data_IF_414852725388
#
_entry.id   IF_414852725388
#
_cell.length_a   1.000
_cell.length_b   1.000
_cell.length_c   1.000
_cell.angle_alpha   90.00
_cell.angle_beta   90.00
_cell.angle_gamma   90.00
#
_symmetry.space_group_name_H-M   'P 1'
#
loop_
_entity.id
_entity.type
_entity.pdbx_description
1 polymer ?
#
# COMPACT_ATOMS: atom_id res chain seq x y z
N UNK A 1 -17.75 -9.60 17.66
CA UNK A 1 -16.45 -8.45 17.77
C UNK A 1 -16.66 -8.30 18.96
N UNK A 2 -15.76 -8.18 20.02
CA UNK A 2 -15.69 -7.86 20.91
C UNK A 2 -14.90 -5.87 20.64
N UNK A 3 -16.01 -4.97 21.42
CA UNK A 3 -15.61 -3.84 20.87
C UNK A 3 -14.41 -2.73 21.26
N UNK A 4 -13.66 -3.50 22.43
CA UNK A 4 -12.82 -2.88 23.05
C UNK A 4 -11.83 -2.46 22.06
N UNK A 5 -11.00 -3.28 21.66
CA UNK A 5 -10.32 -3.14 20.72
C UNK A 5 -9.83 -3.45 19.08
N UNK A 6 -11.51 -2.93 18.31
CA UNK A 6 -12.14 -3.01 17.44
C UNK A 6 -11.41 -1.58 16.78
N UNK A 7 -11.90 -0.47 17.61
CA UNK A 7 -11.19 0.96 17.22
C UNK A 7 -10.21 0.75 16.29
N UNK A 8 -8.90 0.30 16.99
CA UNK A 8 -7.79 0.51 16.22
C UNK A 8 -7.90 0.32 15.26
N UNK A 9 -9.12 -0.51 14.65
CA UNK A 9 -8.72 -1.34 13.13
C UNK A 9 -9.62 -0.90 12.29
N UNK A 10 -10.53 0.29 12.85
CA UNK A 10 -11.37 0.73 11.81
C UNK A 10 -10.96 1.58 11.01
N UNK A 11 -10.17 2.20 11.25
CA UNK A 11 -9.81 2.92 9.41
C UNK A 11 -9.13 1.90 8.48
N UNK A 12 -8.35 0.90 8.78
CA UNK A 12 -8.17 -0.02 8.18
C UNK A 12 -9.44 -0.50 7.39
N UNK A 13 -10.30 -1.10 8.45
CA UNK A 13 -11.40 -1.66 7.59
C UNK A 13 -12.15 -0.80 6.93
N UNK A 14 -12.25 0.87 7.30
CA UNK A 14 -12.70 1.61 6.06
C UNK A 14 -12.14 1.42 4.81
N UNK A 15 -10.77 2.11 4.91
CA UNK A 15 -10.50 2.54 3.96
C UNK A 15 -10.36 1.03 2.80
N UNK A 16 -9.93 -0.33 3.45
CA UNK A 16 -10.13 -1.59 2.63
C UNK A 16 -11.20 -2.26 2.13
N UNK A 17 -12.55 -1.67 3.06
CA UNK A 17 -13.78 -1.40 2.29
C UNK A 17 -14.05 -0.85 1.18
N UNK A 18 -14.06 0.49 1.04
CA UNK A 18 -13.70 1.05 -0.50
C UNK A 18 -13.60 0.40 -1.53
N UNK A 19 -12.60 -0.55 -1.50
CA UNK A 19 -11.71 -1.01 -2.54
C UNK A 19 -12.68 -2.63 -2.73
N UNK A 20 -12.71 -2.74 -1.82
CA UNK A 20 -13.56 -4.78 -1.71
C UNK A 20 -12.69 -5.64 -0.98
N UNK A 21 -11.46 -5.08 -0.62
CA UNK A 21 -10.21 -5.54 -0.05
C UNK A 21 -10.80 -6.19 1.63
N UNK A 22 -11.46 -5.56 2.55
CA UNK A 22 -11.96 -6.06 3.68
C UNK A 22 -12.40 -7.75 3.72
N UNK A 23 -11.22 -8.85 4.41
CA UNK A 23 -11.84 -10.03 4.39
C UNK A 23 -13.17 -10.46 5.17
N UNK A 24 -14.26 -9.45 5.92
CA UNK A 24 -15.26 -9.75 6.66
C UNK A 24 -15.95 -8.74 5.40
N UNK A 25 -16.06 -8.85 4.46
CA UNK A 25 -16.97 -7.97 3.63
C UNK A 25 -18.32 -8.53 3.29
N UNK A 26 -19.70 -8.04 3.29
CA UNK A 26 -20.28 -8.89 2.26
C UNK A 26 -19.92 -9.41 0.66
N UNK A 27 -20.20 -10.55 0.47
CA UNK A 27 -19.30 -11.15 -1.03
C UNK A 27 -20.10 -10.47 -1.81
N UNK A 28 -21.71 -9.80 -2.22
CA UNK A 28 -21.89 -8.71 -2.99
C UNK A 28 -21.07 -7.24 -3.00
N UNK A 29 -20.85 -6.71 -1.93
CA UNK A 29 -20.51 -5.60 -2.10
C UNK A 29 -19.30 -5.32 -1.93
N UNK A 30 -18.38 -6.22 -2.07
CA UNK A 30 -16.92 -6.93 -2.53
C UNK A 30 -16.74 -7.02 -3.69
N UNK A 31 -17.90 -7.76 -4.45
CA UNK A 31 -17.82 -8.17 -5.81
C UNK A 31 -18.01 -7.16 -6.78
N UNK A 32 -18.64 -5.64 -6.30
CA UNK A 32 -19.09 -4.93 -6.90
C UNK A 32 -17.94 -3.69 -6.59
N UNK A 33 -17.15 -3.58 -5.20
CA UNK A 33 -15.95 -2.48 -5.05
C UNK A 33 -14.43 -3.23 -6.31
N UNK A 34 -14.84 -4.59 -6.47
CA UNK A 34 -13.62 -5.40 -7.07
C UNK A 34 -13.92 -4.96 -8.52
N UNK A 35 -14.88 -4.71 -8.73
CA UNK A 35 -15.49 -5.18 -10.79
C UNK A 35 -15.49 -3.57 -10.62
N UNK A 36 -15.54 -2.82 -10.04
CA UNK A 36 -15.24 -0.95 -10.04
C UNK A 36 -14.02 -0.60 -9.74
N UNK A 37 -12.61 -1.32 -9.42
CA UNK A 37 -11.23 -0.81 -9.06
C UNK A 37 -10.70 -1.09 -10.77
N UNK A 38 -11.34 -2.70 -10.82
CA UNK A 38 -10.54 -3.25 -12.08
C UNK A 38 -11.43 -2.15 -13.13
N UNK A 39 -12.64 -2.13 -13.60
CA UNK A 39 -13.28 -1.66 -14.99
C UNK A 39 -12.06 0.02 -14.94
N UNK A 40 -12.34 0.32 -13.43
CA UNK A 40 -11.59 1.93 -13.51
C UNK A 40 -9.85 1.97 -14.06
N UNK A 41 -9.82 0.68 -13.70
CA UNK A 41 -8.13 0.25 -14.06
C UNK A 41 -8.07 0.92 -15.59
N UNK A 42 -8.98 -0.78 -15.86
CA UNK A 42 -9.29 -1.13 -17.32
C UNK A 42 -9.22 -0.07 -18.27
N UNK A 43 -9.95 1.16 -17.68
CA UNK A 43 -10.53 2.30 -18.59
C UNK A 43 -8.81 3.41 -18.79
N UNK A 44 -8.07 3.21 -17.77
CA UNK A 44 -7.05 4.11 -18.37
C UNK A 44 -6.14 2.90 -19.20
N UNK A 45 -5.86 1.51 -18.88
CA UNK A 45 -4.98 0.43 -19.62
C UNK A 45 -5.32 1.08 -21.33
N UNK A 46 -6.81 0.87 -21.47
CA UNK A 46 -6.19 1.02 -22.54
C UNK A 46 -6.06 1.96 -23.46
N UNK A 47 -6.33 3.58 -23.13
CA UNK A 47 -5.37 4.27 -23.43
C UNK A 47 -3.94 4.34 -23.75
N UNK A 48 -3.57 3.86 -22.51
CA UNK A 48 -2.15 3.83 -22.66
C UNK A 48 -1.55 3.17 -23.43
N UNK A 49 -2.23 1.39 -23.97
CA UNK A 49 -2.13 0.71 -25.06
C UNK A 49 -2.24 1.37 -26.33
N UNK A 50 -3.15 1.56 -26.49
CA UNK A 50 -3.19 2.61 -27.51
C UNK A 50 -2.12 3.74 -27.83
N UNK A 51 -1.72 4.37 -27.07
CA UNK A 51 -0.84 5.72 -26.71
C UNK A 51 0.42 4.36 -27.22
N UNK A 52 0.83 3.55 -26.39
CA UNK A 52 2.06 2.55 -26.65
C UNK A 52 2.35 2.64 -28.51
N UNK A 53 0.81 1.96 -28.91
CA UNK A 53 0.82 1.81 -30.49
C UNK A 53 1.60 2.51 -31.56
N UNK A 54 0.65 3.73 -31.29
CA UNK A 54 0.33 5.21 -31.85
C UNK A 54 2.16 5.65 -31.54
N UNK A 55 2.72 4.96 -30.56
CA UNK A 55 4.30 5.66 -30.09
C UNK A 55 5.43 5.18 -31.61
N UNK A 56 4.96 4.28 -32.19
CA UNK A 56 5.53 3.65 -33.30
C UNK A 56 7.04 3.44 -33.25
N UNK A 57 7.31 2.49 -32.09
CA UNK A 57 9.31 2.38 -32.15
C UNK A 57 9.76 3.58 -31.62
N UNK A 58 8.80 4.59 -31.18
CA UNK A 58 9.59 5.99 -31.05
C UNK A 58 9.69 5.81 -29.19
N UNK A 59 11.31 5.60 -28.77
CA UNK A 59 11.33 5.40 -27.73
C UNK A 59 11.12 6.63 -26.45
N UNK A 60 10.93 7.71 -26.50
CA UNK A 60 11.22 8.83 -25.59
C UNK A 60 9.34 8.34 -25.64
N UNK A 61 8.53 8.20 -26.76
CA UNK A 61 7.08 8.02 -26.03
C UNK A 61 6.71 7.21 -25.55
N UNK A 62 7.61 5.56 -25.62
CA UNK A 62 7.25 4.65 -25.07
C UNK A 62 7.78 4.73 -24.00
N UNK A 63 8.77 5.20 -23.30
CA UNK A 63 9.31 5.36 -22.34
C UNK A 63 8.37 6.31 -21.01
N UNK A 64 7.73 7.38 -21.77
CA UNK A 64 6.65 8.16 -20.97
C UNK A 64 5.25 7.57 -20.72
N UNK A 65 4.93 6.94 -21.49
CA UNK A 65 3.56 5.62 -21.64
C UNK A 65 4.16 5.03 -20.54
N UNK A 66 4.74 4.23 -20.77
CA UNK A 66 5.47 2.87 -19.47
C UNK A 66 5.73 2.88 -17.99
N UNK A 67 5.76 4.28 -17.59
CA UNK A 67 5.59 4.29 -15.93
C UNK A 67 4.29 4.79 -15.49
N UNK A 68 3.51 5.29 -16.51
CA UNK A 68 1.99 5.26 -16.17
C UNK A 68 1.22 3.92 -15.83
N UNK A 69 1.52 3.19 -17.25
CA UNK A 69 1.26 1.24 -17.09
C UNK A 69 2.13 0.79 -16.22
N UNK A 70 3.06 0.98 -15.60
CA UNK A 70 3.37 -0.26 -15.24
C UNK A 70 2.43 0.51 -13.25
N UNK A 71 2.22 1.84 -13.16
CA UNK A 71 1.26 1.63 -11.77
C UNK A 71 -0.10 1.09 -11.93
N UNK A 72 -0.75 1.50 -13.17
CA UNK A 72 -2.00 0.73 -13.48
C UNK A 72 -1.92 -0.80 -13.28
N UNK A 73 -0.73 -1.65 -13.69
CA UNK A 73 -0.29 -3.21 -13.44
C UNK A 73 0.11 -3.57 -11.99
N UNK A 74 0.62 -2.11 -11.15
CA UNK A 74 0.91 -2.47 -9.56
C UNK A 74 -0.67 -2.65 -8.77
N UNK A 75 -1.55 -1.93 -9.38
CA UNK A 75 -2.68 -1.79 -8.75
C UNK A 75 -3.76 -3.06 -9.18
N UNK A 76 -3.67 -3.82 -9.96
CA UNK A 76 -4.26 -5.06 -10.56
C UNK A 76 -3.41 -5.83 -9.67
N UNK A 77 -2.50 -6.11 -9.29
CA UNK A 77 -1.47 -6.94 -9.04
C UNK A 77 -1.71 -6.79 -7.57
N UNK A 78 -2.20 -5.80 -6.67
CA UNK A 78 -2.56 -5.53 -5.15
C UNK A 78 -4.05 -6.27 -4.88
N UNK A 79 -4.56 -5.84 -5.98
CA UNK A 79 -6.38 -5.70 -5.82
C UNK A 79 -6.31 -7.40 -5.72
N UNK A 80 -5.92 -8.06 -6.75
CA UNK A 80 -5.76 -9.42 -6.80
C UNK A 80 -5.24 -10.39 -6.15
N UNK A 81 -4.16 -9.59 -5.65
CA UNK A 81 -3.64 -10.18 -4.34
C UNK A 81 -4.72 -10.80 -3.57
N UNK A 82 -5.09 -9.82 -3.01
CA UNK A 82 -6.44 -10.07 -1.60
C UNK A 82 -7.72 -10.56 -2.24
N UNK A 83 -8.04 -10.33 -3.45
CA UNK A 83 -8.91 -11.49 -3.87
C UNK A 83 -8.75 -12.59 -4.05
N UNK A 84 -7.47 -13.24 -4.69
CA UNK A 84 -7.40 -14.81 -4.59
C UNK A 84 -6.95 -15.16 -2.89
N UNK A 85 -6.31 -14.51 -2.63
CA UNK A 85 -5.27 -15.03 -0.97
C UNK A 85 -6.51 -14.91 0.30
N UNK A 86 -8.22 -14.55 0.05
CA UNK A 86 -8.97 -13.88 0.88
C UNK A 86 -8.98 -14.62 1.98
N UNK A 87 -9.11 -16.44 1.90
CA UNK A 87 -9.34 -17.48 3.27
C UNK A 87 -7.90 -16.71 3.79
N UNK A 88 -6.10 -16.59 3.29
CA UNK A 88 -4.95 -16.34 4.28
C UNK A 88 -5.57 -14.82 4.66
N UNK A 89 -6.22 -14.12 4.01
CA UNK A 89 -6.53 -12.34 4.80
C UNK A 89 -7.50 -12.75 5.91
N UNK A 90 -8.48 -13.29 5.55
CA UNK A 90 -9.60 -13.60 6.93
C UNK A 90 -8.98 -14.46 7.56
N UNK A 91 -7.82 -15.30 7.91
CA UNK A 91 -7.29 -16.16 8.95
C UNK A 91 -6.21 -14.90 9.88
N UNK A 92 -5.42 -14.16 9.00
CA UNK A 92 -4.69 -12.88 9.55
C UNK A 92 -5.45 -12.54 10.37
N UNK A 93 -6.40 -11.89 9.66
CA UNK A 93 -7.77 -10.82 10.42
C UNK A 93 -8.15 -11.67 11.57
N UNK A 94 -8.89 -12.96 11.80
CA UNK A 94 -8.80 -13.28 12.31
C UNK A 94 -8.02 -13.92 13.98
N UNK A 95 -6.74 -14.44 13.60
CA UNK A 95 -5.72 -14.19 14.85
C UNK A 95 -5.57 -13.26 15.23
N UNK A 96 -5.41 -11.94 14.24
CA UNK A 96 -5.58 -10.29 15.35
C UNK A 96 -6.59 -9.81 15.56
N UNK A 97 -7.52 -10.41 15.65
CA UNK A 97 -8.48 -10.09 16.66
C UNK A 97 -8.64 -11.22 17.86
N UNK A 98 -8.44 -11.83 17.44
CA UNK A 98 -8.40 -13.20 18.93
C UNK A 98 -7.03 -13.02 19.80
N UNK A 99 -5.71 -12.83 19.00
CA UNK A 99 -4.79 -12.95 19.96
C UNK A 99 -4.83 -11.47 21.17
N UNK A 100 -5.71 -10.50 21.08
CA UNK A 100 -5.84 -9.63 22.06
C UNK A 100 -6.33 -10.48 23.54
N UNK A 101 -7.37 -11.10 23.80
CA UNK A 101 -7.86 -12.20 24.40
C UNK A 101 -6.74 -13.22 25.28
N UNK A 102 -5.68 -13.00 24.58
CA UNK A 102 -4.86 -13.93 25.19
C UNK A 102 -3.53 -13.16 26.03
N UNK A 103 -3.74 -12.33 26.62
CA UNK A 103 -3.15 -11.59 26.78
C UNK A 103 -3.32 -11.33 28.51
N UNK A 104 -2.06 -11.28 29.20
CA UNK A 104 -2.72 -11.70 31.09
C UNK A 104 -2.01 -10.85 31.90
N UNK A 105 -1.54 -9.39 31.31
CA UNK A 105 -1.35 -8.16 31.63
C UNK A 105 -1.62 -6.95 31.53
N UNK A 106 -1.46 -5.59 32.48
CA UNK A 106 -1.63 -4.33 31.70
C UNK A 106 -0.55 -4.14 30.59
N UNK A 107 0.70 -5.03 30.99
CA UNK A 107 1.87 -4.52 30.15
C UNK A 107 1.98 -4.91 28.98
N UNK A 108 1.56 -6.02 28.65
CA UNK A 108 1.46 -6.67 27.54
C UNK A 108 0.16 -6.29 26.63
N UNK A 109 -1.15 -5.83 27.54
CA UNK A 109 -2.16 -4.84 26.46
C UNK A 109 -1.80 -3.83 25.96
N UNK A 110 -0.66 -3.10 26.72
CA UNK A 110 -0.15 -1.12 25.88
C UNK A 110 0.81 -1.81 25.06
N UNK A 111 1.96 -2.51 25.18
CA UNK A 111 2.48 -2.98 23.97
C UNK A 111 1.70 -3.27 22.71
N UNK A 112 0.74 -3.93 22.94
CA UNK A 112 -0.07 -4.56 21.43
C UNK A 112 -0.87 -3.14 21.18
N UNK A 113 -1.34 -2.28 21.91
CA UNK A 113 -2.27 -1.06 21.95
C UNK A 113 -0.75 -0.08 21.17
N UNK A 114 0.25 -0.28 21.50
CA UNK A 114 0.98 0.54 21.19
C UNK A 114 1.65 0.65 19.65
N UNK A 115 1.76 -0.86 19.34
CA UNK A 115 1.79 -1.25 17.80
C UNK A 115 0.56 -0.85 16.66
N UNK A 116 -0.50 -1.62 17.18
CA UNK A 116 -1.95 -1.30 16.83
C UNK A 116 -2.47 -0.06 16.77
N UNK A 117 -1.74 1.47 17.54
CA UNK A 117 -1.70 2.67 17.26
C UNK A 117 -0.54 3.14 16.59
N UNK A 118 0.31 2.31 16.23
CA UNK A 118 1.82 3.01 15.19
C UNK A 118 0.81 2.29 13.51
N UNK A 119 0.20 1.12 13.50
CA UNK A 119 -0.73 0.92 12.47
C UNK A 119 -1.64 1.57 11.81
N UNK A 120 -2.46 2.20 12.86
CA UNK A 120 -3.37 3.41 12.60
C UNK A 120 -3.00 4.35 11.89
N UNK A 121 -1.84 4.81 12.59
CA UNK A 121 -0.98 6.17 11.94
C UNK A 121 -0.77 6.07 11.30
N UNK A 122 -0.08 5.31 10.92
CA UNK A 122 0.44 4.66 9.58
C UNK A 122 -0.50 4.51 8.51
N UNK A 123 -1.89 3.80 8.49
CA UNK A 123 -2.65 3.86 7.74
C UNK A 123 -3.54 5.26 7.47
N UNK A 124 -3.24 6.28 8.61
CA UNK A 124 -3.88 7.58 8.21
C UNK A 124 -2.97 8.73 7.41
N UNK A 125 -1.73 8.42 7.93
CA UNK A 125 -0.48 9.16 7.66
C UNK A 125 -0.24 8.98 6.02
N UNK A 126 0.08 7.70 5.65
CA UNK A 126 -0.05 7.26 4.16
C UNK A 126 -1.12 7.29 3.51
N UNK A 127 -2.32 6.79 3.70
CA UNK A 127 -3.32 7.21 3.28
C UNK A 127 -3.78 9.01 2.97
N UNK A 128 -3.11 9.93 3.43
CA UNK A 128 -3.44 11.14 3.20
C UNK A 128 -2.31 11.79 2.25
N UNK A 129 -1.02 11.21 2.67
CA UNK A 129 -0.08 11.27 2.01
C UNK A 129 -0.27 10.93 0.37
N UNK A 130 -1.00 9.79 0.11
CA UNK A 130 -1.51 9.22 -1.11
C UNK A 130 -2.02 10.19 -2.00
N UNK A 131 -3.27 10.54 -1.29
CA UNK A 131 -4.70 11.28 -2.05
C UNK A 131 -3.84 13.06 -2.16
N UNK A 132 -2.99 13.13 -1.25
CA UNK A 132 -2.96 14.95 -1.47
C UNK A 132 -1.54 14.79 -2.33
N UNK A 133 -0.58 13.96 -2.45
CA UNK A 133 0.24 13.49 -4.19
C UNK A 133 -0.27 13.46 -5.29
N UNK A 134 -1.40 12.63 -5.18
CA UNK A 134 -2.61 12.47 -6.79
C UNK A 134 -3.39 13.70 -7.04
N UNK A 135 -3.99 14.42 -6.27
CA UNK A 135 -4.63 15.50 -6.16
C UNK A 135 -3.38 16.26 -6.79
N UNK A 136 -1.78 16.78 -6.51
CA UNK A 136 -0.98 17.59 -7.03
C UNK A 136 -0.53 16.99 -8.13
N UNK A 137 -0.06 16.25 -8.24
CA UNK A 137 0.23 15.31 -9.69
C UNK A 137 -0.71 15.77 -10.76
N UNK A 138 -2.26 15.12 -10.74
CA UNK A 138 -3.06 15.79 -11.58
C UNK A 138 -3.62 17.46 -11.73
N UNK A 139 -3.05 18.20 -10.64
CA UNK A 139 -3.21 19.40 -11.04
C UNK A 139 -2.14 20.05 -11.96
N UNK A 140 -1.32 19.05 -11.93
CA UNK A 140 -0.34 20.08 -12.85
C UNK A 140 -0.42 20.16 -14.63
N UNK A 141 -1.43 18.97 -14.97
CA UNK A 141 -2.36 19.52 -16.50
C UNK A 141 -3.32 20.35 -16.07
N UNK A 142 -3.34 21.09 -15.33
CA UNK A 142 -4.22 22.48 -15.06
C UNK A 142 -3.35 22.93 -15.76
N UNK A 143 -2.05 23.28 -15.36
CA UNK A 143 -1.16 24.13 -15.26
C UNK A 143 -0.85 25.37 -16.79
N UNK A 144 -0.79 24.69 -17.80
CA UNK A 144 -1.19 25.35 -19.28
C UNK A 144 -2.01 26.07 -19.64
N UNK A 145 -3.18 25.25 -18.97
CA UNK A 145 -4.48 26.59 -19.19
C UNK A 145 -4.88 27.48 -18.22
N UNK A 146 -4.25 27.34 -17.33
CA UNK A 146 -4.37 28.55 -16.53
C UNK A 146 -3.38 29.48 -16.79
N UNK A 147 -2.15 29.12 -17.44
CA UNK A 147 -0.65 30.33 -17.75
C UNK A 147 -1.65 30.21 -19.03
N UNK A 148 -2.92 29.95 -20.04
CA UNK A 148 -2.84 31.05 -21.34
C UNK A 148 -4.25 31.83 -20.78
N UNK A 149 -4.47 31.24 -19.57
CA UNK A 149 -5.57 33.04 -19.21
C UNK A 149 -4.73 33.67 -18.36
N UNK A 150 -3.63 33.68 -17.33
CA UNK A 150 -3.07 34.73 -16.51
C UNK A 150 -1.80 35.20 -17.46
N UNK A 151 -1.18 34.34 -18.68
CA UNK A 151 0.37 34.73 -19.05
C UNK A 151 0.21 34.45 -20.58
N UNK A 152 -0.97 34.59 -21.96
CA UNK A 152 -1.07 34.36 -22.86
C UNK A 152 0.09 34.53 -23.62
N UNK A 153 0.69 33.88 -24.21
CA UNK A 153 1.48 33.78 -25.74
C UNK A 153 0.64 33.29 -26.86
N UNK A 154 1.49 34.21 -27.82
CA UNK A 154 1.27 34.55 -29.81
C UNK A 154 1.10 33.05 -30.20
N UNK A 155 1.81 31.73 -29.44
CA UNK A 155 1.30 30.51 -29.59
C UNK A 155 1.28 29.67 -28.79
N UNK A 156 -0.27 28.82 -29.01
CA UNK A 156 -0.71 27.75 -28.20
C UNK A 156 0.19 26.78 -27.50
N UNK A 157 -0.09 26.73 -26.58
CA UNK A 157 0.74 25.94 -25.43
C UNK A 157 0.49 24.43 -25.64
N UNK A 158 2.05 23.50 -25.66
CA UNK A 158 1.14 21.93 -25.64
C UNK A 158 0.34 21.51 -24.39
N UNK A 159 -0.60 20.57 -24.82
CA UNK A 159 -1.61 20.07 -23.60
C UNK A 159 -0.70 19.30 -22.86
N UNK A 160 -0.88 19.36 -21.67
CA UNK A 160 -0.41 18.39 -20.59
C UNK A 160 -1.53 17.45 -20.37
N UNK A 161 -1.47 15.97 -20.90
CA UNK A 161 -2.22 15.18 -19.76
C UNK A 161 -2.23 14.94 -18.78
N UNK A 162 -2.98 14.28 -17.87
CA UNK A 162 -2.74 13.95 -16.79
C UNK A 162 -1.70 12.27 -16.57
N UNK A 163 -1.76 11.87 -17.40
CA UNK A 163 -0.44 10.65 -17.77
C UNK A 163 -1.00 10.16 -19.26
N UNK A 164 -0.10 9.94 -19.82
CA UNK A 164 0.23 9.54 -21.36
C UNK A 164 -0.40 8.74 -21.94
N UNK A 165 -1.65 8.89 -22.74
CA UNK A 165 -2.48 8.32 -23.34
C UNK A 165 -3.38 8.21 -24.89
N UNK A 166 -3.69 7.51 -25.29
CA UNK A 166 -4.39 7.99 -26.68
C UNK A 166 -5.85 7.44 -26.63
N UNK A 167 -6.82 8.63 -26.68
CA UNK A 167 -8.49 8.42 -25.90
C UNK A 167 -9.32 8.43 -27.32
N UNK A 168 -8.99 7.94 -28.51
CA UNK A 168 -9.41 8.25 -29.40
C UNK A 168 -10.12 9.46 -30.21
N UNK A 169 -9.91 10.29 -29.44
CA UNK A 169 -10.76 11.73 -29.83
C UNK A 169 -10.14 12.56 -29.30
N UNK A 170 -9.94 14.09 -30.21
CA UNK A 170 -9.14 15.46 -30.20
C UNK A 170 -8.96 15.51 -28.59
N UNK A 171 -7.89 15.34 -28.30
CA UNK A 171 -6.66 15.95 -26.61
C UNK A 171 -7.36 17.32 -26.45
N UNK A 172 -7.30 18.14 -27.08
CA UNK A 172 -7.62 20.01 -27.23
C UNK A 172 -8.99 19.93 -26.93
N UNK A 173 -10.28 19.55 -27.65
CA UNK A 173 -11.32 19.66 -27.59
C UNK A 173 -11.62 19.08 -26.30
N UNK A 174 -11.22 17.59 -26.03
CA UNK A 174 -11.84 16.92 -25.20
C UNK A 174 -11.30 16.91 -23.77
N UNK A 175 -10.51 17.72 -23.66
CA UNK A 175 -9.30 17.83 -23.04
C UNK A 175 -10.30 17.88 -21.27
N UNK A 176 -11.36 18.30 -20.86
CA UNK A 176 -12.31 18.35 -19.39
C UNK A 176 -12.55 17.35 -19.23
N UNK A 177 -13.44 16.14 -20.30
CA UNK A 177 -13.97 15.00 -20.13
C UNK A 177 -13.03 13.87 -19.60
N UNK A 178 -11.18 14.19 -20.38
CA UNK A 178 -10.10 13.31 -20.37
C UNK A 178 -9.74 13.66 -18.35
N UNK A 179 -9.64 14.56 -18.51
CA UNK A 179 -9.16 15.31 -16.98
C UNK A 179 -10.04 14.50 -16.03
N UNK A 180 -11.46 15.01 -16.24
CA UNK A 180 -12.29 13.76 -14.98
C UNK A 180 -12.13 12.77 -15.06
N UNK A 181 -12.29 12.08 -16.10
CA UNK A 181 -11.54 11.16 -16.17
C UNK A 181 -10.90 10.09 -15.11
N UNK A 182 -9.59 11.22 -15.57
CA UNK A 182 -8.65 10.50 -15.20
C UNK A 182 -8.34 11.21 -14.26
N UNK A 183 -9.34 11.49 -13.00
CA UNK A 183 -9.40 12.34 -11.27
C UNK A 183 -9.85 11.02 -11.08
N UNK A 184 -11.53 10.40 -11.61
CA UNK A 184 -12.10 9.45 -11.10
C UNK A 184 -11.16 8.31 -10.92
N UNK A 185 -10.88 7.80 -12.29
CA UNK A 185 -10.08 6.63 -12.33
C UNK A 185 -9.16 6.46 -11.52
N UNK A 186 -8.16 7.30 -11.12
CA UNK A 186 -6.80 7.61 -10.54
C UNK A 186 -7.36 7.29 -8.83
N UNK A 187 -8.61 8.33 -8.15
CA UNK A 187 -8.76 7.99 -7.41
C UNK A 187 -9.35 6.54 -6.70
N UNK A 188 -9.84 6.21 -7.67
CA UNK A 188 -10.38 4.70 -7.48
C UNK A 188 -9.52 3.64 -7.29
N UNK A 189 -8.27 3.79 -8.44
CA UNK A 189 -7.66 2.72 -8.48
C UNK A 189 -5.96 3.09 -7.16
N UNK A 190 -6.04 4.52 -6.37
CA UNK A 190 -5.35 4.73 -5.46
C UNK A 190 -5.78 3.92 -4.35
N UNK A 191 -6.93 4.11 -3.99
CA UNK A 191 -7.69 3.92 -3.18
C UNK A 191 -7.52 2.33 -3.24
N UNK A 192 -6.90 1.59 -4.14
CA UNK A 192 -7.07 -0.40 -4.18
C UNK A 192 -5.53 -0.11 -3.90
N UNK A 193 -4.66 0.73 -4.19
CA UNK A 193 -3.08 0.46 -3.78
C UNK A 193 -2.92 0.81 -2.01
N UNK A 194 -4.09 1.90 -1.70
CA UNK A 194 -3.54 2.44 -0.24
C UNK A 194 -3.97 1.14 0.73
N UNK A 195 -5.24 0.85 0.50
CA UNK A 195 -5.85 -0.94 1.27
C UNK A 195 -5.06 -1.67 1.09
N UNK A 196 -4.55 -2.05 0.10
CA UNK A 196 -3.49 -3.28 0.52
C UNK A 196 -2.22 -2.93 1.00
N UNK A 197 -1.87 -1.83 0.99
CA UNK A 197 -0.53 -1.24 1.56
C UNK A 197 -0.54 -1.11 3.00
N UNK A 198 -2.07 -0.59 3.41
CA UNK A 198 -2.52 -0.49 4.74
C UNK A 198 -2.56 -1.78 5.80
N UNK A 199 -3.70 -2.40 4.87
CA UNK A 199 -3.66 -4.08 5.09
C UNK A 199 -2.23 -4.75 5.73
N UNK A 200 -1.36 -4.74 4.86
CA UNK A 200 0.04 -5.37 5.14
C UNK A 200 0.62 -4.67 6.37
N UNK A 201 0.61 -3.70 6.75
CA UNK A 201 1.73 -3.05 7.66
C UNK A 201 0.85 -3.35 8.55
N UNK A 202 -0.60 -3.45 8.94
CA UNK A 202 -1.76 -3.65 9.88
C UNK A 202 -0.67 -4.70 10.55
N UNK A 203 -1.04 -5.82 9.41
CA UNK A 203 -0.45 -6.92 10.29
C UNK A 203 0.91 -6.91 10.34
N UNK A 204 1.73 -6.50 9.70
CA UNK A 204 3.04 -6.20 10.09
C UNK A 204 3.61 -5.75 11.50
N UNK A 205 2.55 -4.82 12.03
CA UNK A 205 2.58 -4.11 13.24
C UNK A 205 1.98 -5.31 14.45
N UNK A 206 0.78 -6.02 13.91
CA UNK A 206 0.06 -6.97 14.90
C UNK A 206 1.42 -8.28 15.09
N UNK A 207 2.24 -8.75 14.21
CA UNK A 207 3.20 -9.85 14.44
C UNK A 207 4.49 -9.14 15.15
N UNK A 208 4.98 -8.06 14.74
CA UNK A 208 5.63 -7.30 15.39
C UNK A 208 5.38 -7.29 17.26
N UNK A 209 4.20 -6.69 17.30
CA UNK A 209 3.34 -6.63 18.81
C UNK A 209 3.47 -8.34 19.15
N UNK A 210 3.31 -9.20 18.59
CA UNK A 210 3.31 -10.47 19.04
C UNK A 210 4.96 -11.28 19.84
N UNK A 211 5.82 -10.71 18.74
CA UNK A 211 7.19 -11.09 19.34
C UNK A 211 7.65 -9.56 20.78
N UNK A 212 6.76 -8.70 20.36
CA UNK A 212 7.62 -7.90 21.81
C UNK A 212 6.75 -8.18 23.34
N UNK A 213 5.44 -8.65 22.90
CA UNK A 213 4.64 -9.53 24.18
C UNK A 213 5.70 -10.52 24.30
N UNK A 214 6.00 -11.62 23.43
CA UNK A 214 6.77 -12.81 23.81
C UNK A 214 7.80 -12.43 24.59
N UNK A 215 8.98 -11.52 23.79
CA UNK A 215 10.50 -10.89 24.94
C UNK A 215 10.04 -10.53 25.60
N UNK A 216 8.78 -9.54 25.94
CA UNK A 216 8.80 -9.48 27.94
C UNK A 216 8.28 -10.52 28.67
N UNK A 217 7.34 -11.18 28.09
CA UNK A 217 7.22 -12.36 29.14
C UNK A 217 8.74 -13.35 29.05
N UNK A 218 9.54 -13.16 28.25
CA UNK A 218 11.02 -13.69 28.47
C UNK A 218 11.44 -12.99 29.59
N UNK A 219 11.65 -11.49 29.63
CA UNK A 219 12.25 -10.59 30.43
C UNK A 219 11.72 -11.01 31.98
N UNK A 220 10.30 -10.75 31.82
CA UNK A 220 9.74 -11.23 33.47
C UNK A 220 9.81 -12.51 34.29
N UNK A 221 10.29 -13.93 32.74
CA UNK A 221 10.24 -15.08 33.46
C UNK A 221 12.49 -14.96 34.39
N UNK A 222 12.70 -14.37 33.59
CA UNK A 222 14.12 -14.56 33.88
C UNK A 222 14.60 -13.41 35.40
N UNK A 223 13.55 -12.09 35.27
CA UNK A 223 13.87 -10.94 36.26
C UNK A 223 13.46 -11.84 37.82
N UNK A 224 11.95 -12.50 37.54
CA UNK A 224 11.44 -13.65 38.74
C UNK A 224 12.37 -14.56 39.47
N UNK A 225 13.04 -15.13 37.91
CA UNK A 225 13.61 -16.32 38.40
C UNK A 225 15.04 -15.74 39.36
N UNK A 226 15.97 -14.50 38.60
CA UNK A 226 17.31 -14.18 39.82
C UNK A 226 16.25 -14.15 41.16
N UNK A 227 15.48 -13.31 40.93
CA UNK A 227 14.51 -12.94 42.69
C UNK A 227 14.43 -14.08 43.56
N UNK A 228 13.87 -15.09 42.76
CA UNK A 228 13.53 -16.70 43.66
C UNK A 228 14.99 -17.40 43.36
N UNK A 229 16.11 -17.10 43.22
CA UNK A 229 17.01 -18.14 43.13
C UNK A 229 17.67 -17.37 44.61
N UNK A 230 17.58 -16.51 45.09
CA UNK A 230 17.99 -15.92 46.31
C UNK A 230 16.66 -16.42 47.64
N UNK A 231 16.10 -16.98 47.32
CA UNK A 231 14.86 -18.05 48.09
C UNK A 231 14.31 -19.94 47.58
N UNK A 232 15.30 -20.19 48.34
CA UNK A 232 15.21 -21.63 47.90
C UNK A 232 13.81 -22.18 47.94
N UNK A 233 13.15 -22.64 47.08
CA UNK A 233 12.08 -23.81 47.25
C UNK A 233 11.79 -24.25 45.99
N UNK A 234 11.56 -26.03 46.11
CA UNK A 234 11.65 -27.11 45.59
C UNK A 234 10.35 -27.05 44.30
N UNK A 235 9.39 -26.37 44.35
CA UNK A 235 7.92 -26.15 43.80
C UNK A 235 8.24 -25.38 42.68
N UNK A 236 9.62 -24.39 42.45
CA UNK A 236 9.78 -23.52 41.62
C UNK A 236 10.21 -24.51 39.88
N UNK A 237 10.51 -25.13 39.98
CA UNK A 237 11.22 -25.80 38.37
C UNK A 237 9.86 -25.79 37.77
N UNK A 238 8.68 -26.99 38.33
CA UNK A 238 7.48 -27.65 37.41
C UNK A 238 6.84 -26.04 36.50
N UNK A 239 6.67 -24.89 37.59
CA UNK A 239 6.15 -23.42 37.22
C UNK A 239 6.86 -23.00 36.29
N UNK A 240 8.37 -23.15 36.31
CA UNK A 240 9.33 -22.55 35.74
C UNK A 240 8.92 -22.96 34.24
N UNK A 241 8.89 -24.55 34.36
CA UNK A 241 8.47 -24.95 33.08
C UNK A 241 7.39 -24.64 32.45
N UNK A 242 6.77 -24.85 32.68
CA UNK A 242 5.47 -24.31 32.70
C UNK A 242 5.09 -22.91 31.66
N UNK A 243 6.07 -22.17 32.59
CA UNK A 243 6.57 -20.68 32.14
C UNK A 243 6.93 -20.80 30.03
N UNK A 244 7.96 -21.78 30.17
CA UNK A 244 8.58 -21.59 29.67
C UNK A 244 7.86 -22.17 28.20
N UNK A 245 7.11 -22.91 28.27
CA UNK A 245 6.57 -24.28 27.55
C UNK A 245 5.35 -23.08 27.18
N UNK A 246 4.63 -22.04 27.92
CA UNK A 246 3.86 -21.39 27.30
C UNK A 246 4.24 -20.12 26.46
N UNK A 247 5.59 -19.34 27.49
CA UNK A 247 6.43 -18.34 26.18
C UNK A 247 6.71 -19.07 24.88
N UNK A 248 7.02 -20.52 24.76
CA UNK A 248 7.48 -21.06 23.60
C UNK A 248 6.46 -21.64 22.36
N UNK A 249 5.02 -21.27 23.06
CA UNK A 249 3.86 -21.45 22.38
C UNK A 249 3.42 -20.29 22.03
N UNK A 250 3.41 -19.43 22.58
CA UNK A 250 3.53 -18.14 22.33
C UNK A 250 4.19 -17.50 21.30
N UNK A 251 5.72 -17.50 20.87
CA UNK A 251 6.41 -17.72 20.25
C UNK A 251 6.45 -17.98 18.74
N UNK A 252 6.15 -18.92 18.54
CA UNK A 252 5.57 -20.47 17.80
C UNK A 252 4.11 -20.19 17.25
N UNK A 253 3.59 -19.25 17.87
CA UNK A 253 2.19 -19.20 17.24
C UNK A 253 2.39 -17.18 16.64
N UNK A 254 3.86 -16.65 17.62
CA UNK A 254 3.81 -15.80 16.01
C UNK A 254 4.60 -15.56 15.10
N UNK A 255 5.71 -17.05 15.05
CA UNK A 255 6.42 -17.42 13.95
C UNK A 255 5.59 -17.57 12.79
N UNK A 256 4.64 -18.74 12.91
CA UNK A 256 3.32 -19.34 11.99
C UNK A 256 2.22 -17.74 11.25
N UNK A 257 2.33 -16.86 12.61
CA UNK A 257 1.35 -15.66 11.65
C UNK A 257 2.61 -14.95 10.74
N UNK A 258 4.04 -15.02 10.91
CA UNK A 258 4.43 -14.17 9.87
C UNK A 258 4.88 -15.10 8.85
N UNK A 259 5.02 -16.53 8.98
CA UNK A 259 4.72 -17.30 7.76
C UNK A 259 3.47 -17.36 6.59
N UNK A 260 2.59 -17.13 7.72
CA UNK A 260 1.20 -16.64 7.14
C UNK A 260 1.09 -15.43 5.95
N UNK A 261 1.74 -14.31 6.89
CA UNK A 261 1.62 -13.37 6.42
C UNK A 261 2.76 -13.09 4.74
N UNK A 262 3.97 -13.83 5.19
CA UNK A 262 5.07 -14.30 3.91
C UNK A 262 4.63 -14.88 2.67
N UNK A 263 3.76 -15.88 2.94
CA UNK A 263 3.23 -16.52 2.21
C UNK A 263 2.12 -15.77 1.15
N UNK A 264 1.61 -14.92 2.10
CA UNK A 264 0.29 -14.12 1.67
C UNK A 264 0.97 -13.14 -0.13
N UNK A 265 1.79 -12.55 0.75
CA UNK A 265 2.56 -11.03 0.54
C UNK A 265 4.04 -11.45 -0.46
N UNK A 266 5.00 -12.13 0.17
CA UNK A 266 6.18 -12.28 -0.50
C UNK A 266 6.29 -12.21 -2.13
N UNK A 267 5.72 -13.41 -3.27
CA UNK A 267 5.19 -13.13 -4.11
C UNK A 267 4.63 -11.85 -5.41
N UNK A 268 3.65 -11.29 -4.73
CA UNK A 268 3.36 -9.95 -4.75
C UNK A 268 4.29 -9.19 -5.01
N UNK A 269 4.82 -8.49 -3.92
CA UNK A 269 5.79 -7.62 -3.43
C UNK A 269 6.90 -8.12 -4.38
N UNK A 270 7.44 -9.11 -4.41
CA UNK A 270 8.84 -9.27 -5.62
C UNK A 270 7.95 -9.01 -7.06
N UNK A 271 7.03 -9.30 -7.40
CA UNK A 271 6.61 -8.80 -8.79
C UNK A 271 6.33 -6.95 -8.36
N UNK A 272 5.84 -6.20 -7.26
CA UNK A 272 6.30 -5.02 -7.28
C UNK A 272 7.38 -4.38 -7.71
N UNK A 273 8.16 -4.82 -6.73
CA UNK A 273 9.83 -4.39 -6.79
C UNK A 273 10.32 -4.30 -8.17
N UNK A 274 9.63 -5.77 -8.90
CA UNK A 274 10.36 -5.79 -10.17
C UNK A 274 10.04 -4.35 -10.99
N UNK A 275 8.53 -4.40 -11.31
CA UNK A 275 8.25 -3.50 -11.90
C UNK A 275 8.39 -2.24 -11.48
N UNK A 276 8.83 -1.63 -10.47
CA UNK A 276 8.89 -0.54 -10.26
C UNK A 276 10.53 -0.28 -9.81
N UNK A 277 11.32 -1.35 -9.90
CA UNK A 277 12.66 -0.99 -10.33
C UNK A 277 12.81 -0.67 -12.18
N UNK A 278 12.07 -1.70 -12.61
CA UNK A 278 12.61 -0.85 -14.33
C UNK A 278 11.64 0.26 -14.61
N UNK A 279 10.47 0.41 -13.62
CA UNK A 279 10.40 2.31 -14.11
C UNK A 279 11.14 3.01 -13.48
N UNK A 280 11.53 3.10 -12.42
CA UNK A 280 12.80 3.92 -11.74
C UNK A 280 14.03 3.94 -12.57
N UNK A 281 14.30 3.07 -13.10
CA UNK A 281 15.30 2.78 -14.29
C UNK A 281 15.13 4.04 -15.27
N UNK A 282 13.91 3.53 -16.02
CA UNK A 282 13.43 4.54 -17.25
C UNK A 282 13.12 6.15 -16.55
N UNK A 283 12.75 5.90 -15.48
CA UNK A 283 12.34 7.77 -15.36
C UNK A 283 14.02 7.99 -14.81
N UNK A 284 14.85 7.78 -14.35
CA UNK A 284 16.51 7.98 -14.27
C UNK A 284 16.54 8.51 -15.18
N UNK A 285 16.56 7.69 -16.76
CA UNK A 285 16.91 7.75 -18.12
C UNK A 285 16.72 8.56 -18.55
N UNK A 286 15.33 8.80 -18.23
CA UNK A 286 14.77 10.62 -19.18
C UNK A 286 15.00 11.71 -18.32
N UNK A 287 15.24 11.80 -17.43
CA UNK A 287 15.82 12.72 -16.18
C UNK A 287 17.20 12.78 -17.12
N UNK A 288 18.29 11.90 -17.20
CA UNK A 288 19.43 11.85 -17.72
C UNK A 288 19.74 12.93 -19.25
N UNK A 289 18.67 12.16 -20.10
CA UNK A 289 18.33 12.59 -21.96
C UNK A 289 17.93 13.71 -21.68
N UNK A 290 17.10 14.60 -20.31
CA UNK A 290 16.59 15.65 -20.85
C UNK A 290 17.66 16.88 -20.13
N UNK A 291 18.24 16.89 -18.89
CA UNK A 291 19.64 17.18 -18.17
C UNK A 291 20.93 17.50 -19.72
N UNK A 292 20.78 16.17 -20.18
CA UNK A 292 21.95 16.73 -21.29
C UNK A 292 21.77 17.64 -22.55
N UNK A 293 20.24 17.41 -22.64
CA UNK A 293 19.68 18.15 -23.82
C UNK A 293 19.41 19.98 -23.49
N UNK A 294 19.45 20.08 -22.15
CA UNK A 294 19.84 21.56 -22.00
C UNK A 294 21.16 21.92 -21.90
N UNK A 295 22.34 21.06 -21.20
CA UNK A 295 23.34 21.30 -21.15
C UNK A 295 23.98 21.68 -22.49
N UNK A 296 23.43 20.68 -23.77
CA UNK A 296 23.84 20.93 -24.84
C UNK A 296 23.43 21.68 -25.65
N UNK A 297 22.34 22.19 -25.63
CA UNK A 297 21.67 23.65 -25.90
C UNK A 297 22.37 25.05 -25.34
N UNK A 298 22.26 24.73 -23.74
CA UNK A 298 23.47 25.76 -23.11
C UNK A 298 24.82 26.30 -23.75
N UNK A 299 25.31 24.63 -24.52
CA UNK A 299 26.41 24.78 -24.89
C UNK A 299 26.91 25.78 -26.00
N UNK A 300 25.69 25.12 -26.93
CA UNK A 300 25.65 25.92 -28.19
C UNK A 300 25.54 27.94 -27.96
N UNK A 301 25.00 28.35 -27.05
CA UNK A 301 25.31 29.77 -26.94
C UNK A 301 26.53 30.05 -26.23
N UNK A 302 27.54 29.00 -26.08
CA UNK A 302 28.98 29.89 -25.91
C UNK A 302 29.91 29.84 -26.99
#
# INVERSE_FOLDING_TARGET
>A
MNAKWSHHYDVIKKVSSLSGQWPYQRPITRLFCVILVTLSTISMIIPQIAKFVKCNGNLQCIFETLTSYMLTTVTLVKLYTCYFNRCKMKDLTDRLYVDWNALETSEEYNIMKKYAKNGRRYSLGYSLYCFIALCLFLSMSLLPQLLDVVLPLNKSRPILLTYPGYYFVDEREYFFYIFLHAIVAWEISITGIVAHDCIFVTYVEHVCSMFAVVGFRLEQLFYNHNDQMKTINTNTDDTCRKRIAFIVHAHRKALRYAQLLEDTFSVPFAIQILIVTIGMSITLLQVLQTSMSYCTVLSSFQ
#
